data_IF_331609698803
#
_entry.id   IF_331609698803
#
_cell.length_a   1.000
_cell.length_b   1.000
_cell.length_c   1.000
_cell.angle_alpha   90.00
_cell.angle_beta   90.00
_cell.angle_gamma   90.00
#
_symmetry.space_group_name_H-M   'P 1'
#
loop_
_entity.id
_entity.type
_entity.pdbx_description
1 polymer ?
#
# COMPACT_ATOMS: atom_id res chain seq x y z
N UNK A 1 -8.97 11.65 3.74
CA UNK A 1 -8.26 11.02 3.68
C UNK A 1 -6.74 12.31 3.06
N UNK A 2 -5.63 11.53 4.03
CA UNK A 2 -4.17 12.15 3.27
C UNK A 2 -3.88 11.45 2.39
N UNK A 3 -2.69 12.83 1.98
CA UNK A 3 -2.11 12.41 0.43
C UNK A 3 -1.38 11.05 0.35
N UNK A 4 -1.10 10.65 1.51
CA UNK A 4 -0.71 9.29 1.15
C UNK A 4 -1.64 8.12 0.52
N UNK A 5 -2.43 8.22 1.42
CA UNK A 5 -4.15 7.45 1.11
C UNK A 5 -4.61 7.72 -0.64
N UNK A 6 -4.30 8.88 -0.58
CA UNK A 6 -5.28 9.70 -2.27
C UNK A 6 -4.37 8.85 -2.89
N UNK A 7 -2.66 8.36 -2.98
CA UNK A 7 -1.94 7.94 -4.04
C UNK A 7 -2.35 6.35 -4.33
N UNK A 8 -3.06 5.61 -3.29
CA UNK A 8 -3.44 4.58 -3.58
C UNK A 8 -4.60 4.08 -4.00
N UNK A 9 -5.24 5.33 -4.24
CA UNK A 9 -6.59 5.29 -5.16
C UNK A 9 -6.45 5.20 -6.98
N UNK A 10 -6.90 5.05 -7.76
CA UNK A 10 -7.03 4.71 -9.07
C UNK A 10 -6.95 6.58 -9.42
N UNK A 11 -6.22 6.53 -10.02
CA UNK A 11 -5.43 8.01 -10.88
C UNK A 11 -7.02 8.86 -10.93
N UNK A 12 -7.91 8.51 -11.35
CA UNK A 12 -9.30 8.51 -12.12
C UNK A 12 -10.64 8.00 -11.59
N UNK A 13 -10.79 8.97 -10.41
CA UNK A 13 -11.98 8.97 -9.59
C UNK A 13 -13.16 10.20 -10.54
N UNK A 14 -13.46 9.57 -11.65
CA UNK A 14 -14.21 10.85 -12.27
C UNK A 14 -15.01 10.16 -12.35
N UNK A 15 -16.57 9.91 -13.32
CA UNK A 15 -18.08 9.61 -13.57
C UNK A 15 -17.82 8.31 -14.18
N UNK A 16 -16.67 7.85 -14.61
CA UNK A 16 -16.31 6.56 -15.66
C UNK A 16 -16.11 5.55 -14.53
N UNK A 17 -15.07 5.64 -13.57
CA UNK A 17 -14.51 4.60 -12.72
C UNK A 17 -15.40 4.81 -11.62
N UNK A 18 -16.28 3.56 -11.39
CA UNK A 18 -17.13 3.42 -10.19
C UNK A 18 -16.31 2.86 -8.79
N UNK A 19 -15.33 3.40 -7.90
CA UNK A 19 -14.63 2.73 -6.96
C UNK A 19 -16.19 2.22 -5.89
N UNK A 20 -16.11 0.86 -5.33
CA UNK A 20 -16.76 0.51 -4.71
C UNK A 20 -16.34 0.66 -3.32
N UNK A 21 -17.07 0.74 -2.33
CA UNK A 21 -17.14 1.12 -0.91
C UNK A 21 -18.05 0.40 0.05
N UNK A 22 -17.19 -0.71 0.81
CA UNK A 22 -17.53 -0.96 1.65
C UNK A 22 -17.72 -0.55 3.40
N UNK A 23 -18.92 0.17 3.68
CA UNK A 23 -19.05 1.18 4.79
C UNK A 23 -19.37 0.46 6.01
N UNK A 24 -18.70 0.41 7.11
CA UNK A 24 -19.08 -0.76 8.33
C UNK A 24 -19.34 0.60 9.70
N UNK A 25 -20.08 0.00 10.22
CA UNK A 25 -20.38 0.65 11.20
C UNK A 25 -19.70 0.14 12.63
N UNK A 26 -19.10 1.03 13.10
CA UNK A 26 -17.90 1.11 13.97
C UNK A 26 -18.30 0.40 15.38
N UNK A 27 -19.70 0.58 15.89
CA UNK A 27 -20.32 -0.13 16.95
C UNK A 27 -21.02 -1.11 16.66
N UNK A 28 -21.72 -1.49 15.67
CA UNK A 28 -22.43 -2.51 15.64
C UNK A 28 -22.13 -3.87 14.55
N UNK A 29 -21.05 -3.11 13.59
CA UNK A 29 -20.59 -3.97 12.94
C UNK A 29 -21.69 -4.21 11.43
N UNK A 30 -22.66 -3.67 11.62
CA UNK A 30 -23.61 -3.91 10.40
C UNK A 30 -22.98 -3.38 9.18
N UNK A 31 -22.74 -3.56 8.13
CA UNK A 31 -22.09 -3.04 6.56
C UNK A 31 -23.04 -3.11 5.59
N UNK A 32 -22.49 -1.66 4.90
CA UNK A 32 -23.85 -1.49 4.00
C UNK A 32 -22.36 -0.79 2.18
N UNK A 33 -22.63 -1.21 0.95
CA UNK A 33 -22.30 -1.05 0.02
C UNK A 33 -22.30 0.58 -0.55
N UNK A 34 -21.72 1.13 -0.60
CA UNK A 34 -21.55 2.54 -1.59
C UNK A 34 -20.39 2.75 -2.60
N UNK A 35 -20.27 3.77 -3.01
CA UNK A 35 -19.61 4.58 -4.73
C UNK A 35 -19.32 5.05 -4.34
N UNK A 36 -17.75 5.53 -4.30
CA UNK A 36 -17.05 6.70 -4.21
C UNK A 36 -17.17 7.77 -5.24
N UNK A 37 -17.98 8.82 -5.20
CA UNK A 37 -18.49 9.99 -6.61
C UNK A 37 -17.92 10.52 -6.86
N UNK A 38 -16.95 11.49 -5.92
CA UNK A 38 -15.88 12.34 -5.81
C UNK A 38 -15.10 12.83 -4.98
N UNK A 39 -13.65 13.28 -4.84
CA UNK A 39 -12.98 13.83 -4.11
C UNK A 39 -13.25 15.52 -4.35
N UNK A 40 -13.48 15.83 -2.79
CA UNK A 40 -13.55 17.32 -2.61
C UNK A 40 -12.34 18.15 -3.26
N UNK A 41 -11.94 18.79 -3.59
CA UNK A 41 -11.28 20.18 -4.36
C UNK A 41 -10.25 20.76 -3.04
N UNK A 42 -11.29 20.72 -1.97
CA UNK A 42 -10.96 21.34 -0.96
C UNK A 42 -9.68 20.27 0.29
N UNK A 43 -8.33 21.22 0.87
CA UNK A 43 -7.88 20.28 1.30
C UNK A 43 -7.92 21.11 3.00
N UNK A 44 -8.28 20.69 4.20
CA UNK A 44 -8.40 21.00 5.24
C UNK A 44 -7.32 21.30 5.59
N UNK A 45 -7.13 22.75 6.02
CA UNK A 45 -6.07 23.76 6.68
C UNK A 45 -5.49 23.08 7.94
N UNK A 46 -6.24 21.99 8.61
CA UNK A 46 -5.73 21.95 10.26
C UNK A 46 -5.18 20.55 10.10
N UNK A 47 -5.58 19.71 9.02
CA UNK A 47 -5.19 17.88 9.51
C UNK A 47 -4.60 17.76 7.77
N UNK A 48 -4.54 18.89 7.00
CA UNK A 48 -4.19 18.67 5.33
C UNK A 48 -4.69 17.17 4.91
N UNK A 49 -5.94 17.13 5.28
CA UNK A 49 -6.75 15.37 4.72
C UNK A 49 -7.70 16.48 3.30
N UNK A 50 -7.94 15.60 2.51
CA UNK A 50 -9.10 15.82 1.57
C UNK A 50 -10.63 14.64 1.80
N UNK A 51 -11.49 15.57 1.73
CA UNK A 51 -12.73 14.51 1.73
C UNK A 51 -13.38 13.49 0.79
N UNK A 52 -13.73 12.54 0.91
CA UNK A 52 -13.94 11.97 -0.29
C UNK A 52 -15.13 11.41 -0.44
N UNK A 53 -16.32 12.05 -0.89
CA UNK A 53 -17.67 11.68 -1.36
C UNK A 53 -17.87 10.21 -1.60
N UNK A 54 -18.66 9.57 -0.35
CA UNK A 54 -19.44 8.61 -1.02
C UNK A 54 -20.96 8.31 -0.80
N UNK A 55 -21.43 8.01 -2.09
CA UNK A 55 -22.90 7.73 -2.17
C UNK A 55 -23.50 6.44 -1.53
N UNK A 56 -24.54 6.02 -1.48
CA UNK A 56 -25.37 4.97 -1.43
C UNK A 56 -26.34 5.09 -1.96
N UNK A 57 -26.53 4.30 -2.97
CA UNK A 57 -27.77 4.25 -4.17
C UNK A 57 -29.25 3.87 -3.05
N UNK A 58 -30.36 4.07 -3.00
CA UNK A 58 -31.56 3.94 -2.35
C UNK A 58 -31.43 3.77 -1.22
N UNK A 59 -30.50 4.35 -0.44
CA UNK A 59 -30.56 4.33 0.76
C UNK A 59 -31.57 3.75 1.59
N UNK A 60 -32.85 4.15 1.75
CA UNK A 60 -34.12 3.54 2.30
C UNK A 60 -34.29 2.30 2.14
N UNK A 61 -34.14 1.61 1.38
CA UNK A 61 -33.74 -0.46 1.31
C UNK A 61 -32.26 -0.65 1.37
N UNK A 62 -31.00 0.34 1.10
CA UNK A 62 -29.60 -0.35 0.89
C UNK A 62 -28.89 0.00 1.82
N UNK A 63 -29.80 0.59 3.01
CA UNK A 63 -28.63 1.27 3.75
C UNK A 63 -29.50 1.24 5.22
N UNK A 64 -30.57 0.24 5.62
CA UNK A 64 -30.87 0.20 6.50
C UNK A 64 -30.68 0.50 7.61
N UNK A 65 -30.45 1.25 8.98
CA UNK A 65 -29.91 0.86 10.47
C UNK A 65 -28.93 2.62 10.00
N UNK A 66 -28.23 2.87 8.99
CA UNK A 66 -27.58 3.83 8.61
C UNK A 66 -28.44 4.93 8.95
N UNK A 67 -28.47 5.69 9.86
CA UNK A 67 -28.32 7.03 10.31
C UNK A 67 -27.70 8.46 9.82
N UNK A 68 -27.76 9.44 9.74
CA UNK A 68 -27.07 10.76 9.94
C UNK A 68 -26.34 10.26 11.26
N UNK A 69 -25.06 11.06 11.40
CA UNK A 69 -24.11 11.28 12.59
C UNK A 69 -23.37 9.70 13.25
N UNK A 70 -23.99 8.52 12.38
CA UNK A 70 -23.28 7.09 12.12
C UNK A 70 -22.07 7.26 12.32
N UNK A 71 -20.81 7.07 12.88
CA UNK A 71 -19.26 6.85 12.50
C UNK A 71 -18.95 5.36 12.05
N UNK A 72 -18.82 5.51 10.42
CA UNK A 72 -18.14 4.45 9.82
C UNK A 72 -16.83 3.84 9.39
N UNK A 73 -16.26 2.69 9.41
CA UNK A 73 -15.68 2.30 8.62
C UNK A 73 -15.36 2.26 7.22
N UNK A 74 -14.07 2.89 6.98
CA UNK A 74 -14.73 2.44 4.83
C UNK A 74 -13.47 1.79 4.11
N UNK A 75 -13.93 0.66 3.88
CA UNK A 75 -12.66 0.05 3.51
C UNK A 75 -13.24 0.44 1.62
N UNK A 76 -12.31 0.75 0.94
CA UNK A 76 -12.42 0.97 -0.65
C UNK A 76 -10.91 0.02 -1.22
N UNK A 77 -11.40 -0.65 -2.32
CA UNK A 77 -10.01 -1.24 -3.45
C UNK A 77 -9.74 -0.29 -3.79
N UNK A 78 -7.93 -0.21 -3.92
CA UNK A 78 -7.12 0.44 -4.43
C UNK A 78 -7.00 0.31 -5.30
N UNK A 79 -6.24 1.09 -6.56
CA UNK A 79 -5.12 0.63 -7.38
C UNK A 79 -4.84 -0.92 -7.35
N UNK A 80 -5.26 -2.06 -8.19
CA UNK A 80 -4.01 -2.84 -8.64
C UNK A 80 -3.25 -2.67 -8.81
N UNK A 81 -1.86 -2.96 -8.12
CA UNK A 81 -0.27 -2.61 -8.90
C UNK A 81 0.15 -4.05 -9.23
N UNK A 82 1.16 -4.44 -10.14
CA UNK A 82 1.42 -5.18 -10.14
C UNK A 82 2.78 -5.73 -10.02
N UNK A 83 3.73 -6.71 -10.30
CA UNK A 83 4.86 -6.72 -10.05
C UNK A 83 5.82 -6.29 -8.38
N UNK A 84 4.84 -6.72 -7.23
CA UNK A 84 5.50 -6.10 -6.22
C UNK A 84 6.43 -6.97 -5.57
N UNK A 85 7.01 -6.39 -5.06
CA UNK A 85 8.08 -7.35 -4.27
C UNK A 85 7.26 -7.23 -2.68
N UNK A 86 7.57 -8.40 -1.76
CA UNK A 86 6.86 -8.55 -0.11
C UNK A 86 8.77 -8.61 0.35
N UNK A 87 8.79 -7.63 0.94
CA UNK A 87 10.00 -7.57 1.61
C UNK A 87 9.64 -7.83 3.09
N UNK A 88 10.54 -8.01 3.90
CA UNK A 88 10.53 -7.55 5.47
C UNK A 88 11.03 -6.30 5.74
N UNK A 89 10.24 -5.77 6.71
CA UNK A 89 10.52 -4.02 6.64
C UNK A 89 12.10 -4.07 7.40
N UNK A 90 12.74 -5.18 7.68
CA UNK A 90 14.36 -5.08 8.09
C UNK A 90 14.94 -4.65 6.61
N UNK A 91 14.78 -5.44 5.41
CA UNK A 91 15.05 -4.94 4.28
C UNK A 91 15.77 -3.91 3.77
N UNK A 92 14.86 -3.43 4.70
CA UNK A 92 14.60 -1.43 3.64
C UNK A 92 15.62 -0.99 4.72
N UNK A 93 17.33 -0.41 4.12
CA UNK A 93 18.25 0.29 4.67
C UNK A 93 17.53 2.19 5.49
N UNK A 94 18.48 2.50 6.48
CA UNK A 94 18.06 3.34 6.77
C UNK A 94 17.82 4.73 5.84
N UNK A 95 18.34 4.37 4.90
CA UNK A 95 18.58 5.50 3.55
C UNK A 95 17.21 5.27 2.57
N UNK A 96 16.63 4.28 2.82
CA UNK A 96 15.32 3.57 1.62
C UNK A 96 15.65 2.69 0.98
N UNK A 97 16.80 2.37 1.06
CA UNK A 97 17.48 1.45 -0.11
C UNK A 97 17.16 -0.24 0.04
N UNK A 98 16.89 -0.70 -0.84
CA UNK A 98 17.14 -2.40 -0.98
C UNK A 98 17.94 -3.08 -2.07
N UNK A 99 18.95 -3.51 -0.88
CA UNK A 99 19.91 -4.09 -1.19
C UNK A 99 19.89 -5.92 -2.08
N UNK A 100 20.45 -6.42 -2.96
CA UNK A 100 20.33 -7.32 -3.79
C UNK A 100 21.69 -8.02 -3.98
N UNK A 101 21.78 -8.90 -4.66
CA UNK A 101 22.86 -9.58 -5.20
C UNK A 101 22.78 -9.60 -6.68
N UNK A 102 23.79 -9.74 -7.23
CA UNK A 102 23.78 -9.34 -8.30
C UNK A 102 25.84 -10.08 -9.27
N UNK A 103 25.36 -11.43 -9.67
CA UNK A 103 26.69 -11.39 -9.83
C UNK A 103 27.55 -11.73 -8.65
N UNK A 104 27.08 -12.00 -7.31
CA UNK A 104 28.31 -12.31 -6.20
C UNK A 104 28.90 -10.68 -5.67
N UNK A 105 27.80 -10.23 -6.26
CA UNK A 105 28.33 -8.41 -5.72
C UNK A 105 27.00 -7.66 -5.55
N UNK A 106 27.39 -6.95 -4.26
CA UNK A 106 25.88 -6.01 -4.10
C UNK A 106 25.85 -5.31 -5.11
N UNK A 107 24.58 -4.85 -5.25
CA UNK A 107 23.77 -3.94 -5.90
C UNK A 107 22.62 -3.52 -4.89
N UNK A 108 22.12 -2.09 -5.44
CA UNK A 108 21.31 -1.20 -4.14
C UNK A 108 20.30 -0.56 -5.59
N UNK A 109 19.11 -0.30 -5.31
CA UNK A 109 18.25 0.93 -5.53
C UNK A 109 17.26 1.18 -4.24
N UNK A 110 17.33 2.63 -4.69
CA UNK A 110 16.08 3.35 -4.00
C UNK A 110 14.63 2.93 -3.78
N UNK A 111 13.91 2.29 -2.78
CA UNK A 111 13.05 1.85 -2.37
C UNK A 111 11.50 2.76 -2.85
N UNK A 112 10.39 2.51 -3.96
CA UNK A 112 9.70 3.09 -3.31
C UNK A 112 9.19 2.63 -2.88
N UNK A 113 8.27 2.58 -1.78
CA UNK A 113 7.79 2.09 -0.50
C UNK A 113 6.34 2.19 -0.85
N UNK A 114 5.40 1.71 -1.60
CA UNK A 114 4.20 2.00 -1.82
C UNK A 114 2.96 1.60 -0.89
N UNK A 115 3.65 0.58 -0.02
CA UNK A 115 3.05 0.18 1.07
C UNK A 115 3.45 -0.39 2.66
N UNK A 116 3.00 -0.43 3.17
CA UNK A 116 3.79 -1.50 4.58
C UNK A 116 2.70 -2.16 5.35
N UNK A 117 3.23 -2.76 6.46
CA UNK A 117 2.65 -3.27 7.25
C UNK A 117 3.21 -3.67 8.66
N UNK A 118 3.04 -4.26 9.81
CA UNK A 118 3.85 -4.52 11.28
C UNK A 118 5.27 -4.60 10.43
N UNK A 119 5.02 -6.03 9.52
CA UNK A 119 5.69 -7.04 9.12
C UNK A 119 6.74 -6.81 7.96
N UNK A 120 5.74 -5.91 6.65
CA UNK A 120 6.21 -6.26 5.80
C UNK A 120 6.04 -4.96 5.10
N UNK A 121 7.19 -4.43 3.60
CA UNK A 121 7.11 -3.65 2.91
C UNK A 121 6.74 -4.17 1.76
N UNK A 122 5.92 -3.05 1.02
CA UNK A 122 5.70 -3.65 -0.27
C UNK A 122 6.48 -2.42 -1.31
N UNK A 123 7.29 -2.90 -2.27
CA UNK A 123 8.31 -2.03 -3.15
C UNK A 123 7.92 -1.98 -4.53
N UNK A 124 8.13 -1.67 -5.22
CA UNK A 124 8.16 -1.63 -7.09
C UNK A 124 9.81 -1.55 -7.09
N UNK A 125 10.18 -3.10 -7.62
CA UNK A 125 11.64 -3.47 -7.97
C UNK A 125 11.68 -2.80 -9.62
N UNK A 126 13.22 -2.08 -9.56
CA UNK A 126 13.06 -1.66 -10.82
C UNK A 126 13.00 -2.82 -12.15
N UNK A 127 12.11 -2.98 -13.15
CA UNK A 127 11.96 -3.39 -14.36
C UNK A 127 12.77 -4.85 -14.80
N UNK A 128 14.20 -4.61 -14.64
CA UNK A 128 15.40 -5.24 -15.07
C UNK A 128 15.44 -7.08 -13.96
N UNK A 129 14.29 -6.12 -12.55
CA UNK A 129 14.52 -7.57 -11.51
C UNK A 129 13.29 -8.09 -11.78
N UNK A 130 12.56 -8.02 -12.45
CA UNK A 130 11.16 -8.64 -12.48
C UNK A 130 11.03 -10.25 -12.79
N UNK A 131 11.66 -10.32 -13.88
CA UNK A 131 11.97 -11.63 -14.18
C UNK A 131 13.16 -12.62 -13.40
N UNK A 132 13.83 -12.20 -12.31
CA UNK A 132 15.27 -12.71 -12.03
C UNK A 132 14.46 -12.93 -10.25
N UNK A 133 15.07 -14.22 -10.47
CA UNK A 133 15.21 -14.86 -8.85
C UNK A 133 16.22 -14.06 -8.39
N UNK A 134 16.03 -12.76 -7.74
CA UNK A 134 16.85 -11.85 -6.80
C UNK A 134 17.30 -12.24 -5.36
N UNK A 135 18.16 -12.60 -5.17
CA UNK A 135 18.31 -12.51 -3.36
C UNK A 135 18.67 -11.62 -2.96
N UNK A 136 18.03 -10.81 -2.20
CA UNK A 136 17.59 -9.58 -1.12
C UNK A 136 17.96 -9.95 0.25
N UNK A 137 18.65 -8.59 0.59
CA UNK A 137 19.45 -8.88 2.02
C UNK A 137 18.18 -8.37 3.09
N UNK A 138 18.25 -9.49 4.11
CA UNK A 138 17.79 -9.05 5.00
C UNK A 138 17.78 -7.96 6.05
N UNK A 139 18.79 -7.71 6.41
CA UNK A 139 19.37 -7.01 7.49
C UNK A 139 20.02 -6.35 6.77
N UNK A 140 20.42 -4.98 5.74
CA UNK A 140 21.31 -4.40 5.63
C UNK A 140 22.41 -3.43 6.61
N UNK A 141 23.58 -3.77 6.21
CA UNK A 141 24.59 -2.15 7.00
C UNK A 141 24.77 -1.25 6.46
N UNK A 142 24.82 -0.31 7.15
CA UNK A 142 25.36 1.26 6.36
C UNK A 142 26.92 1.19 5.66
N UNK A 143 27.17 0.67 6.44
CA UNK A 143 29.13 0.30 5.64
C UNK A 143 28.98 -0.40 4.71
N UNK A 144 27.70 -1.15 3.79
CA UNK A 144 27.80 -1.91 2.75
C UNK A 144 28.11 -0.34 1.23
N UNK A 145 28.86 -1.13 -0.22
CA UNK A 145 29.37 -0.36 -0.87
C UNK A 145 28.94 -1.44 -2.12
N UNK A 146 28.17 0.10 -3.31
CA UNK A 146 27.94 -0.73 -4.64
C UNK A 146 28.91 -1.87 -4.90
N UNK A 147 29.21 -3.06 -5.67
CA UNK A 147 30.35 -3.65 -6.07
C UNK A 147 30.96 -4.48 -5.11
N UNK A 148 30.67 -4.49 -4.03
CA UNK A 148 31.40 -5.31 -3.12
C UNK A 148 30.80 -6.77 -3.17
N UNK A 149 32.15 -7.60 -3.66
CA UNK A 149 31.90 -9.01 -2.95
C UNK A 149 31.07 -9.44 -1.98
N UNK A 150 30.49 -10.38 -1.98
CA UNK A 150 30.10 -10.88 -0.73
C UNK A 150 29.57 -12.38 -1.13
N UNK A 151 29.70 -13.35 0.04
CA UNK A 151 29.19 -14.67 0.14
C UNK A 151 27.63 -14.52 0.91
N UNK A 152 26.83 -15.41 -0.04
CA UNK A 152 25.35 -15.19 0.92
C UNK A 152 25.65 -15.72 1.72
N UNK A 153 24.82 -16.02 2.92
CA UNK A 153 24.06 -16.90 3.83
C UNK A 153 23.09 -16.80 3.58
N UNK A 154 22.47 -18.06 3.35
CA UNK A 154 20.83 -17.75 3.32
C UNK A 154 20.18 -18.28 4.04
N UNK A 155 19.15 -17.61 4.53
CA UNK A 155 18.25 -17.60 5.80
C UNK A 155 17.05 -18.76 5.19
N UNK A 156 16.72 -19.89 5.94
CA UNK A 156 15.96 -20.74 5.52
C UNK A 156 14.62 -19.84 6.11
N UNK A 157 13.81 -19.04 5.79
CA UNK A 157 12.65 -18.70 6.50
C UNK A 157 11.89 -20.10 6.30
N UNK A 158 11.60 -20.69 7.10
CA UNK A 158 10.69 -22.36 7.34
C UNK A 158 9.30 -21.62 7.01
N UNK A 159 9.29 -22.42 5.94
CA UNK A 159 7.64 -22.54 5.55
C UNK A 159 6.66 -23.52 6.60
N UNK A 160 6.20 -22.41 7.72
CA UNK A 160 5.41 -23.07 8.78
C UNK A 160 3.98 -22.95 7.97
N UNK A 161 3.31 -23.85 7.04
CA UNK A 161 1.99 -24.14 6.60
C UNK A 161 1.08 -23.87 7.87
#
# INVERSE_FOLDING_TARGET
>A
LSKKDLNKLPSTIDQQTTLSAVLTDVDSNQSWTGVAKRLEQYINESNRQQSLIIAIDNPLLNAKGLVPGTFVEINIQGKKIDNLWQLPSSSASQRGEVWYLENNTLANFSADIIGSDETYIYVVPPSVLFEKNTQVLLHPLSSYLKGMQVQPVISEESSDE
#
